data_IF_944758390063
#
_entry.id   IF_944758390063
#
_cell.length_a   1.000
_cell.length_b   1.000
_cell.length_c   1.000
_cell.angle_alpha   90.00
_cell.angle_beta   90.00
_cell.angle_gamma   90.00
#
_symmetry.space_group_name_H-M   'P 1'
#
loop_
_entity.id
_entity.type
_entity.pdbx_description
1 polymer ?
#
# COMPACT_ATOMS: atom_id res chain seq x y z
N UNK A 1 -16.08 35.58 -42.91
CA UNK A 1 -17.69 35.48 -43.26
C UNK A 1 -18.29 35.04 -41.98
N UNK A 2 -18.49 36.07 -41.21
CA UNK A 2 -19.98 35.81 -41.02
C UNK A 2 -20.97 35.31 -41.35
N UNK A 3 -21.73 34.87 -40.07
CA UNK A 3 -23.45 35.41 -39.40
C UNK A 3 -23.19 34.87 -38.04
N UNK A 4 -24.24 35.05 -36.80
CA UNK A 4 -24.65 35.31 -36.24
C UNK A 4 -26.28 35.44 -36.84
N UNK A 5 -26.48 34.65 -35.78
CA UNK A 5 -28.23 35.18 -35.13
C UNK A 5 -28.86 34.38 -34.11
N UNK A 6 -29.10 35.23 -33.05
CA UNK A 6 -30.22 35.49 -32.61
C UNK A 6 -31.16 34.88 -31.49
N UNK A 7 -31.25 34.84 -30.25
CA UNK A 7 -32.38 35.04 -29.25
C UNK A 7 -33.66 34.73 -29.67
N UNK A 8 -34.15 34.08 -28.67
CA UNK A 8 -35.78 34.73 -27.94
C UNK A 8 -35.82 34.23 -26.42
N UNK A 9 -36.02 35.01 -25.54
CA UNK A 9 -36.85 35.09 -24.12
C UNK A 9 -38.26 34.94 -24.73
N UNK A 10 -38.81 34.44 -23.46
CA UNK A 10 -39.71 34.65 -22.88
C UNK A 10 -40.22 34.48 -21.37
N UNK A 11 -40.81 35.40 -20.98
CA UNK A 11 -40.79 36.02 -19.70
C UNK A 11 -42.79 35.59 -19.54
N UNK A 12 -43.15 34.93 -18.89
CA UNK A 12 -44.41 35.50 -17.98
C UNK A 12 -44.72 34.65 -16.51
N UNK A 13 -44.56 35.71 -15.37
CA UNK A 13 -45.34 36.62 -14.64
C UNK A 13 -47.16 35.43 -14.20
N UNK A 14 -47.38 35.18 -13.49
CA UNK A 14 -47.27 36.38 -12.29
C UNK A 14 -48.88 35.24 -11.42
N UNK A 15 -49.11 35.34 -10.32
CA UNK A 15 -50.29 36.03 -10.07
C UNK A 15 -50.47 35.66 -7.88
N UNK A 16 -50.48 36.37 -7.07
CA UNK A 16 -50.46 36.61 -5.95
C UNK A 16 -51.82 36.39 -5.51
N UNK A 17 -51.82 35.81 -4.12
CA UNK A 17 -53.45 35.75 -3.18
C UNK A 17 -53.15 35.18 -2.01
N UNK A 18 -52.80 35.55 -0.90
CA UNK A 18 -53.28 36.73 -0.11
C UNK A 18 -53.64 35.56 1.43
N UNK A 19 -53.13 36.04 2.36
CA UNK A 19 -53.65 35.74 3.71
C UNK A 19 -55.16 35.03 4.42
N UNK A 20 -54.80 33.89 5.18
CA UNK A 20 -55.86 34.02 6.48
C UNK A 20 -54.95 34.19 7.59
N UNK A 21 -54.60 34.51 8.93
CA UNK A 21 -54.49 34.30 10.04
C UNK A 21 -55.81 33.48 10.53
N UNK A 22 -55.73 32.61 11.75
CA UNK A 22 -56.38 31.86 12.73
C UNK A 22 -55.61 30.98 14.06
N UNK A 23 -55.13 32.19 14.70
CA UNK A 23 -55.24 31.68 16.19
C UNK A 23 -56.32 30.90 16.63
N UNK A 24 -55.74 29.97 17.47
CA UNK A 24 -56.81 29.66 18.64
C UNK A 24 -56.27 28.43 19.37
N UNK A 25 -55.66 28.22 20.85
CA UNK A 25 -55.19 26.70 21.27
C UNK A 25 -54.59 26.21 21.54
N UNK A 26 -54.13 26.63 23.23
CA UNK A 26 -53.13 25.72 23.78
C UNK A 26 -53.53 24.73 24.25
N UNK A 27 -52.62 23.55 24.15
CA UNK A 27 -52.89 21.65 24.28
C UNK A 27 -51.24 21.42 24.75
N UNK A 28 -51.06 21.37 25.99
CA UNK A 28 -50.07 20.90 26.03
C UNK A 28 -50.05 19.30 26.02
N UNK A 29 -49.31 18.24 25.14
CA UNK A 29 -49.30 17.04 25.37
C UNK A 29 -47.83 16.90 25.12
N UNK A 30 -47.36 16.34 26.10
CA UNK A 30 -45.77 15.23 25.91
C UNK A 30 -45.94 14.54 25.09
N UNK A 31 -45.61 13.84 23.97
CA UNK A 31 -45.41 12.84 23.25
C UNK A 31 -43.91 13.40 22.54
N UNK A 32 -43.05 12.20 22.91
CA UNK A 32 -41.75 12.30 22.36
C UNK A 32 -41.83 11.94 21.19
N UNK A 33 -41.38 12.80 20.03
CA UNK A 33 -41.46 12.41 18.64
C UNK A 33 -39.41 12.26 18.59
N UNK A 34 -39.09 11.26 18.65
CA UNK A 34 -37.98 10.51 18.11
C UNK A 34 -38.19 10.92 16.47
N UNK A 35 -37.39 12.52 16.59
CA UNK A 35 -37.23 12.83 15.38
C UNK A 35 -35.84 12.10 14.76
N UNK A 36 -35.39 11.84 13.33
CA UNK A 36 -34.23 11.30 13.52
C UNK A 36 -32.78 12.56 14.04
N UNK A 37 -32.14 11.34 14.77
CA UNK A 37 -30.92 12.46 15.63
C UNK A 37 -29.84 12.68 14.37
N UNK A 38 -29.73 13.91 13.51
CA UNK A 38 -28.78 14.11 12.93
C UNK A 38 -26.88 13.33 13.54
N UNK A 39 -26.36 12.60 12.75
CA UNK A 39 -25.63 11.88 13.23
C UNK A 39 -24.62 13.07 13.83
N UNK A 40 -23.64 12.80 14.68
CA UNK A 40 -22.79 13.87 14.93
C UNK A 40 -21.33 13.86 14.08
N UNK A 41 -20.97 15.22 13.86
CA UNK A 41 -19.59 15.07 13.12
C UNK A 41 -19.00 13.40 13.56
N UNK A 42 -18.70 13.47 14.46
CA UNK A 42 -17.78 12.06 14.97
C UNK A 42 -18.17 10.97 14.50
N UNK A 43 -20.04 10.79 14.38
CA UNK A 43 -20.44 9.42 14.08
C UNK A 43 -20.18 9.52 12.22
N UNK A 44 -20.72 10.79 11.22
CA UNK A 44 -20.22 10.92 10.07
C UNK A 44 -19.01 10.46 9.68
N UNK A 45 -17.68 10.90 9.79
CA UNK A 45 -16.51 10.27 10.45
C UNK A 45 -16.19 8.59 10.11
N UNK A 46 -16.51 8.62 11.64
CA UNK A 46 -16.47 7.04 11.88
C UNK A 46 -17.42 5.97 10.59
N UNK A 47 -18.79 6.30 10.34
CA UNK A 47 -19.16 5.50 9.50
C UNK A 47 -18.95 5.48 7.88
N UNK A 48 -18.30 6.48 7.12
CA UNK A 48 -17.65 6.64 5.90
C UNK A 48 -15.88 5.87 5.82
N UNK A 49 -15.37 5.82 7.28
CA UNK A 49 -14.49 4.78 6.97
C UNK A 49 -14.46 3.55 7.40
N UNK A 50 -15.58 3.51 8.47
CA UNK A 50 -16.07 1.88 8.62
C UNK A 50 -16.65 1.37 7.14
N UNK A 51 -17.53 1.69 6.13
CA UNK A 51 -17.79 1.69 5.01
C UNK A 51 -16.54 1.48 4.30
N UNK A 52 -15.65 2.43 4.04
CA UNK A 52 -14.23 2.33 3.19
C UNK A 52 -13.56 0.73 3.87
N UNK A 53 -13.29 0.70 5.32
CA UNK A 53 -12.88 -0.08 6.24
C UNK A 53 -13.24 -1.47 5.60
N UNK A 54 -14.57 -1.46 5.86
CA UNK A 54 -15.12 -2.86 5.25
C UNK A 54 -14.66 -3.68 3.69
N UNK A 55 -14.40 -2.64 3.03
CA UNK A 55 -14.00 -3.09 1.74
C UNK A 55 -12.67 -3.44 1.68
N UNK A 56 -12.10 -3.21 2.66
CA UNK A 56 -10.41 -3.94 2.90
C UNK A 56 -10.34 -4.85 3.45
N UNK A 57 -11.61 -5.43 4.31
CA UNK A 57 -11.03 -6.95 5.34
C UNK A 57 -11.06 -8.05 3.80
N UNK A 58 -10.96 -8.82 4.00
CA UNK A 58 -11.17 -10.40 3.43
C UNK A 58 -10.10 -10.21 2.41
N UNK A 59 -10.61 -10.52 1.22
CA UNK A 59 -9.30 -9.83 -0.14
C UNK A 59 -9.39 -8.75 -0.38
N UNK A 60 -9.54 -8.02 0.64
CA UNK A 60 -9.50 -6.25 0.09
C UNK A 60 -9.46 -5.94 -1.46
N UNK A 61 -8.56 -5.39 -1.88
CA UNK A 61 -8.68 -5.14 -3.17
C UNK A 61 -7.37 -6.25 -4.36
N UNK A 62 -6.76 -7.51 -3.29
CA UNK A 62 -6.51 -8.40 -3.90
C UNK A 62 -7.31 -9.33 -4.72
N UNK A 63 -7.04 -9.74 -6.45
CA UNK A 63 -7.58 -10.56 -6.62
C UNK A 63 -6.89 -11.93 -7.74
N UNK A 64 -7.62 -12.72 -7.79
CA UNK A 64 -6.84 -14.03 -8.24
C UNK A 64 -6.33 -13.07 -9.63
N UNK A 65 -5.13 -14.03 -9.86
CA UNK A 65 -4.08 -13.89 -11.20
C UNK A 65 -4.99 -13.81 -12.41
N UNK A 66 -4.43 -13.23 -13.43
CA UNK A 66 -4.95 -13.02 -14.82
C UNK A 66 -5.23 -14.90 -15.21
N UNK A 67 -6.61 -15.26 -15.36
CA UNK A 67 -6.59 -16.44 -15.88
C UNK A 67 -6.38 -16.86 -17.23
N UNK A 68 -5.88 -15.80 -17.78
CA UNK A 68 -5.40 -15.74 -19.59
C UNK A 68 -4.22 -15.56 -19.33
N UNK A 69 -3.31 -16.09 -20.31
CA UNK A 69 -1.52 -15.56 -20.86
C UNK A 69 -1.50 -16.70 -21.49
N UNK A 70 0.75 -16.40 -21.99
CA UNK A 70 1.27 -17.17 -22.80
C UNK A 70 1.69 -18.53 -21.88
N UNK A 71 1.90 -19.42 -22.32
CA UNK A 71 2.79 -20.65 -21.97
C UNK A 71 3.99 -20.45 -21.84
N UNK A 72 4.82 -20.90 -20.61
CA UNK A 72 6.27 -20.68 -20.37
C UNK A 72 7.01 -20.63 -21.56
N UNK A 73 7.85 -19.51 -21.06
CA UNK A 73 8.63 -19.23 -22.58
C UNK A 73 10.24 -19.71 -21.92
N UNK A 74 10.62 -20.67 -21.88
CA UNK A 74 11.89 -21.66 -21.21
C UNK A 74 13.27 -20.86 -21.59
N UNK A 75 14.19 -21.22 -21.00
CA UNK A 75 15.50 -21.04 -21.57
C UNK A 75 15.96 -19.88 -21.52
N UNK A 76 15.40 -18.67 -20.73
CA UNK A 76 16.13 -17.53 -20.86
C UNK A 76 16.74 -17.48 -19.36
N UNK A 77 17.69 -16.64 -19.40
CA UNK A 77 18.87 -16.59 -18.30
C UNK A 77 18.04 -14.96 -17.61
N UNK A 78 17.47 -15.46 -16.40
CA UNK A 78 17.05 -13.83 -16.20
C UNK A 78 17.71 -13.80 -14.68
N UNK A 79 17.88 -12.30 -14.29
CA UNK A 79 18.62 -11.98 -13.22
C UNK A 79 18.20 -10.76 -12.55
N UNK A 80 17.70 -11.34 -11.15
CA UNK A 80 17.40 -10.67 -10.24
C UNK A 80 17.76 -10.17 -9.41
N UNK A 81 17.65 -8.64 -9.33
CA UNK A 81 18.74 -8.11 -8.50
C UNK A 81 17.52 -7.34 -7.11
N UNK A 82 17.89 -8.07 -6.18
CA UNK A 82 16.97 -7.80 -4.86
C UNK A 82 17.53 -6.55 -3.95
N UNK A 83 16.93 -5.50 -3.70
CA UNK A 83 17.49 -4.89 -2.76
C UNK A 83 17.91 -5.26 -1.30
N UNK A 84 17.49 -6.64 -0.81
CA UNK A 84 18.09 -7.29 0.20
C UNK A 84 17.13 -8.29 0.54
N UNK A 85 17.79 -9.59 0.23
CA UNK A 85 17.39 -10.67 1.13
C UNK A 85 17.30 -11.43 2.02
N UNK A 86 17.39 -10.07 3.22
CA UNK A 86 17.85 -10.73 4.73
C UNK A 86 16.33 -10.31 5.08
N UNK A 87 15.70 -9.48 4.79
CA UNK A 87 14.30 -9.18 5.65
C UNK A 87 13.00 -10.18 5.49
N UNK A 88 12.33 -10.48 6.20
CA UNK A 88 11.04 -11.14 6.00
C UNK A 88 10.66 -10.86 4.15
N UNK A 89 10.58 -9.98 4.61
CA UNK A 89 10.12 -9.47 2.75
C UNK A 89 10.56 -10.06 1.57
N UNK A 90 12.02 -9.98 1.48
CA UNK A 90 12.96 -10.10 0.67
C UNK A 90 12.97 -11.56 0.63
N UNK A 91 13.13 -12.19 1.46
CA UNK A 91 13.29 -13.51 1.69
C UNK A 91 11.85 -14.01 0.51
N UNK A 92 10.85 -13.80 1.25
CA UNK A 92 9.63 -14.48 0.86
C UNK A 92 9.59 -14.36 -0.77
N UNK A 93 9.99 -13.07 -1.48
CA UNK A 93 9.39 -12.12 -2.49
C UNK A 93 10.67 -13.23 -3.92
N UNK A 94 12.27 -13.70 -3.01
CA UNK A 94 13.38 -14.56 -3.69
C UNK A 94 12.63 -15.80 -3.50
N UNK A 95 11.96 -16.30 -2.83
CA UNK A 95 11.72 -17.57 -3.21
C UNK A 95 10.79 -17.58 -4.05
N UNK A 96 9.86 -16.80 -3.95
CA UNK A 96 8.44 -17.15 -5.03
C UNK A 96 9.43 -16.83 -6.20
N UNK A 97 10.59 -16.20 -6.37
CA UNK A 97 10.86 -15.79 -7.75
C UNK A 97 11.43 -16.99 -7.93
N UNK A 98 12.45 -18.29 -7.30
CA UNK A 98 12.86 -19.21 -7.76
C UNK A 98 11.90 -20.39 -7.84
N UNK A 99 10.75 -20.38 -7.47
CA UNK A 99 9.97 -21.05 -7.32
C UNK A 99 9.40 -20.95 -8.89
N UNK A 100 8.64 -19.39 -9.64
CA UNK A 100 7.84 -19.60 -10.77
C UNK A 100 8.76 -19.27 -11.68
N UNK A 101 10.45 -18.71 -11.42
CA UNK A 101 11.20 -19.17 -12.54
C UNK A 101 11.48 -20.77 -12.97
N UNK A 102 12.03 -21.29 -11.81
CA UNK A 102 11.54 -23.00 -11.64
C UNK A 102 10.98 -23.90 -13.22
N UNK A 103 9.49 -23.30 -12.63
CA UNK A 103 8.45 -23.95 -13.26
C UNK A 103 8.57 -23.15 -14.88
N UNK A 104 8.98 -21.70 -14.83
CA UNK A 104 8.82 -21.13 -16.34
C UNK A 104 10.07 -21.21 -17.17
N UNK A 105 10.89 -22.37 -16.41
CA UNK A 105 12.12 -23.16 -17.33
C UNK A 105 13.46 -21.71 -17.16
N UNK A 106 13.33 -21.14 -16.58
CA UNK A 106 14.38 -20.07 -16.53
C UNK A 106 15.90 -20.35 -15.60
N UNK A 107 16.46 -19.81 -16.32
CA UNK A 107 18.28 -19.79 -15.41
C UNK A 107 17.91 -18.56 -14.87
N UNK A 108 17.75 -18.52 -13.41
CA UNK A 108 17.48 -17.49 -12.34
C UNK A 108 18.75 -17.32 -11.69
N UNK A 109 19.13 -15.98 -11.80
CA UNK A 109 20.45 -15.40 -11.05
C UNK A 109 19.97 -14.53 -10.05
N UNK A 110 19.94 -14.70 -8.20
CA UNK A 110 19.48 -14.04 -7.51
C UNK A 110 20.89 -13.20 -6.94
N UNK A 111 21.08 -11.52 -7.02
CA UNK A 111 21.98 -10.98 -6.63
C UNK A 111 21.29 -10.38 -5.27
N UNK A 112 21.89 -10.27 -4.19
CA UNK A 112 21.62 -9.22 -2.70
C UNK A 112 21.92 -8.45 -3.01
N UNK A 113 21.28 -7.26 -2.63
CA UNK A 113 22.00 -6.05 -2.95
C UNK A 113 21.83 -5.39 -1.49
N UNK A 114 21.68 -5.64 -0.25
CA UNK A 114 22.66 -5.70 0.93
C UNK A 114 22.23 -4.73 1.68
N UNK A 115 21.16 -3.46 0.87
CA UNK A 115 20.46 -2.47 0.87
C UNK A 115 21.55 -1.62 0.95
N UNK A 116 22.42 -1.28 -0.30
CA UNK A 116 23.51 -0.72 -0.81
C UNK A 116 23.18 0.12 -1.93
N UNK A 117 23.30 0.66 -2.29
CA UNK A 117 22.90 1.47 -3.77
C UNK A 117 24.07 1.16 -4.10
N UNK A 118 25.37 0.80 -3.91
CA UNK A 118 26.19 0.50 -4.51
C UNK A 118 26.86 -1.12 -4.91
N UNK A 119 26.00 -1.83 -4.39
CA UNK A 119 25.47 -3.23 -4.64
C UNK A 119 24.40 -3.66 -5.45
N UNK A 120 23.60 -2.54 -5.79
CA UNK A 120 22.57 -2.36 -6.72
C UNK A 120 23.15 -2.40 -7.81
N UNK A 121 23.67 -1.78 -8.33
CA UNK A 121 24.46 -1.34 -9.77
C UNK A 121 25.40 -2.15 -9.94
N UNK A 122 26.24 -3.08 -9.39
CA UNK A 122 27.28 -3.85 -9.17
C UNK A 122 26.27 -5.45 -9.82
N UNK A 123 25.10 -5.27 -8.94
CA UNK A 123 24.44 -6.96 -9.23
C UNK A 123 23.41 -6.32 -10.96
N UNK A 124 23.29 -5.18 -11.03
CA UNK A 124 23.14 -4.72 -12.64
C UNK A 124 24.00 -5.28 -13.78
N UNK A 125 25.42 -4.84 -12.99
CA UNK A 125 26.58 -4.88 -14.37
C UNK A 125 26.50 -6.52 -14.34
N UNK A 126 26.38 -7.18 -12.92
CA UNK A 126 26.61 -8.53 -13.18
C UNK A 126 25.96 -9.69 -13.92
N UNK A 127 24.75 -8.79 -14.06
CA UNK A 127 23.66 -9.59 -14.84
C UNK A 127 24.29 -9.13 -16.47
N UNK A 128 24.65 -8.03 -16.70
CA UNK A 128 25.04 -7.43 -17.96
C UNK A 128 26.38 -8.30 -18.66
N UNK A 129 27.13 -8.41 -17.44
CA UNK A 129 28.78 -9.64 -17.35
C UNK A 129 27.70 -11.16 -17.95
N UNK A 130 27.18 -11.38 -17.59
CA UNK A 130 26.83 -13.02 -17.71
C UNK A 130 25.37 -12.93 -19.07
N UNK A 131 25.22 -11.67 -19.59
CA UNK A 131 24.33 -11.55 -20.98
C UNK A 131 22.78 -12.60 -20.75
N UNK A 132 22.64 -11.79 -19.20
CA UNK A 132 21.00 -12.14 -19.18
C UNK A 132 20.00 -11.34 -20.41
N UNK A 133 19.02 -11.96 -20.30
CA UNK A 133 17.92 -12.00 -21.42
C UNK A 133 17.21 -10.92 -20.91
N UNK A 134 16.98 -10.89 -19.98
CA UNK A 134 16.39 -9.93 -18.77
C UNK A 134 16.75 -9.64 -17.07
N UNK A 135 16.99 -8.28 -16.98
CA UNK A 135 16.56 -7.38 -15.58
C UNK A 135 15.95 -7.40 -14.45
N UNK A 136 15.63 -8.32 -13.70
CA UNK A 136 14.71 -7.98 -12.63
C UNK A 136 14.88 -7.33 -11.35
N UNK A 137 14.30 -5.98 -11.55
CA UNK A 137 14.81 -5.44 -10.17
C UNK A 137 13.58 -5.49 -8.87
N UNK A 138 13.91 -5.88 -7.79
CA UNK A 138 12.90 -5.94 -6.68
C UNK A 138 13.19 -4.59 -5.55
N UNK A 139 12.48 -3.53 -5.31
CA UNK A 139 12.47 -2.92 -4.55
C UNK A 139 14.42 -1.78 -4.41
N UNK A 140 13.88 -1.31 -6.06
CA UNK A 140 15.21 -1.04 -6.32
C UNK A 140 14.72 0.51 -7.39
N UNK A 141 14.65 1.99 -6.94
CA UNK A 141 14.40 2.79 -7.36
C UNK A 141 15.17 3.19 -8.36
N UNK A 142 15.07 3.49 -9.81
CA UNK A 142 15.67 3.66 -10.74
C UNK A 142 16.72 5.31 -10.51
N UNK A 143 16.32 6.44 -9.89
CA UNK A 143 17.39 7.46 -9.22
C UNK A 143 19.17 6.43 -8.69
N UNK A 144 18.57 5.40 -7.91
CA UNK A 144 19.70 5.23 -7.10
C UNK A 144 20.72 4.12 -7.97
N UNK A 145 20.35 3.73 -9.46
CA UNK A 145 20.80 2.83 -10.29
C UNK A 145 21.57 3.23 -11.55
N UNK A 146 20.96 4.37 -11.51
CA UNK A 146 20.99 5.31 -13.10
C UNK A 146 21.68 4.31 -14.29
N UNK A 147 23.59 4.92 -13.73
CA UNK A 147 24.17 4.77 -14.41
C UNK A 147 24.42 3.58 -14.46
N UNK A 148 24.17 2.29 -14.03
CA UNK A 148 24.11 0.66 -14.48
C UNK A 148 22.76 0.28 -15.62
N UNK A 149 21.73 1.01 -15.28
CA UNK A 149 20.63 1.40 -15.56
C UNK A 149 20.82 1.71 -17.21
N UNK A 150 21.81 2.61 -17.58
CA UNK A 150 22.04 3.25 -18.93
C UNK A 150 23.05 2.28 -19.54
N UNK A 151 24.26 1.13 -18.67
CA UNK A 151 24.71 0.35 -18.83
C UNK A 151 23.94 -1.15 -19.38
N UNK A 152 22.66 -0.99 -18.80
CA UNK A 152 21.97 -1.92 -19.21
C UNK A 152 21.37 -2.18 -20.72
N UNK A 153 20.46 -0.83 -21.01
CA UNK A 153 20.14 0.11 -21.74
C UNK A 153 21.03 -0.30 -23.23
N UNK A 154 22.53 0.33 -23.43
CA UNK A 154 23.08 -0.05 -23.93
C UNK A 154 23.69 -0.90 -24.26
N UNK A 155 23.80 -2.36 -23.58
CA UNK A 155 23.74 -3.54 -23.60
C UNK A 155 22.56 -4.46 -24.75
N UNK A 156 21.46 -3.56 -24.63
CA UNK A 156 19.79 -4.03 -25.12
C UNK A 156 19.44 -4.87 -24.38
N UNK A 157 19.46 -4.64 -23.08
CA UNK A 157 18.89 -5.71 -22.12
C UNK A 157 18.02 -5.02 -21.34
N UNK A 158 16.66 -5.73 -21.18
CA UNK A 158 15.24 -5.36 -21.36
C UNK A 158 15.44 -4.78 -19.71
N UNK A 159 14.76 -3.97 -18.80
CA UNK A 159 14.76 -4.22 -17.22
C UNK A 159 12.78 -4.37 -16.67
N UNK A 160 13.06 -5.02 -15.84
CA UNK A 160 11.55 -5.21 -15.41
C UNK A 160 11.56 -4.35 -13.72
N UNK A 161 10.36 -3.95 -13.72
CA UNK A 161 10.39 -3.18 -12.04
C UNK A 161 9.05 -4.12 -11.14
N UNK A 162 9.46 -4.71 -10.24
CA UNK A 162 8.68 -4.78 -9.07
C UNK A 162 9.13 -4.12 -7.98
N UNK A 163 7.93 -3.07 -7.14
CA UNK A 163 7.83 -2.52 -6.05
C UNK A 163 9.03 -1.61 -6.55
N UNK A 164 9.49 -0.95 -7.47
CA UNK A 164 10.18 0.28 -7.74
C UNK A 164 9.66 1.42 -8.89
N UNK A 165 10.22 2.76 -8.52
CA UNK A 165 9.52 3.58 -9.31
C UNK A 165 11.07 3.79 -10.56
N UNK A 166 10.31 3.79 -11.67
CA UNK A 166 11.16 4.53 -13.11
C UNK A 166 11.81 6.28 -12.40
N UNK A 167 12.74 6.21 -13.06
CA UNK A 167 13.12 7.76 -12.81
C UNK A 167 12.62 8.66 -13.30
N UNK A 168 11.31 8.52 -14.49
CA UNK A 168 10.50 9.34 -15.14
C UNK A 168 9.11 9.14 -14.16
N UNK A 169 9.19 8.73 -13.32
CA UNK A 169 8.12 8.71 -12.01
C UNK A 169 8.05 9.55 -11.15
N UNK A 170 9.66 9.41 -10.74
CA UNK A 170 10.26 10.71 -9.74
C UNK A 170 10.26 11.82 -10.56
N UNK A 171 11.06 11.99 -11.31
CA UNK A 171 11.32 13.21 -12.40
C UNK A 171 10.51 13.19 -13.64
N UNK A 172 9.40 13.78 -14.39
CA UNK A 172 9.22 13.73 -15.54
C UNK A 172 9.39 14.01 -16.41
N UNK A 173 10.86 14.82 -16.63
CA UNK A 173 11.85 15.10 -17.52
C UNK A 173 12.45 13.77 -17.53
N UNK A 174 12.81 13.09 -16.88
CA UNK A 174 13.77 11.89 -16.64
C UNK A 174 13.17 11.37 -17.81
N UNK A 175 14.06 10.11 -18.44
CA UNK A 175 14.15 9.28 -19.87
C UNK A 175 13.45 7.91 -18.73
N UNK A 176 12.50 7.17 -19.10
CA UNK A 176 12.18 5.89 -18.63
C UNK A 176 13.34 4.77 -18.60
N UNK A 177 13.33 4.11 -17.99
CA UNK A 177 14.46 2.88 -18.15
C UNK A 177 13.81 1.55 -18.01
N UNK A 178 12.75 1.56 -17.64
CA UNK A 178 11.71 -0.03 -16.99
C UNK A 178 10.88 -0.52 -18.64
N UNK A 179 11.23 -1.19 -18.88
CA UNK A 179 10.49 -1.78 -19.80
C UNK A 179 8.91 -2.25 -19.58
N UNK A 180 9.02 -2.83 -18.29
CA UNK A 180 7.59 -2.78 -17.80
C UNK A 180 8.03 -2.83 -16.12
N UNK A 181 6.46 -2.56 -15.70
CA UNK A 181 6.75 -2.49 -14.16
C UNK A 181 5.44 -3.24 -13.69
N UNK A 182 5.47 -3.61 -12.58
CA UNK A 182 4.23 -4.37 -12.26
C UNK A 182 3.06 -3.51 -11.82
N UNK A 183 1.90 -3.47 -12.65
CA UNK A 183 1.07 -3.21 -12.61
C UNK A 183 0.29 -3.63 -11.28
N UNK A 184 -0.25 -3.24 -10.20
CA UNK A 184 -1.36 -3.22 -8.94
C UNK A 184 -2.51 -3.05 -8.84
N UNK A 185 -3.41 -3.60 -8.46
CA UNK A 185 -4.88 -3.37 -8.05
C UNK A 185 -5.38 -1.79 -8.41
N UNK A 186 -4.60 -0.88 -6.92
CA UNK A 186 -4.64 0.12 -7.42
C UNK A 186 -3.73 0.91 -8.35
N UNK A 187 -3.38 0.31 -9.16
CA UNK A 187 -2.69 1.13 -10.64
C UNK A 187 -0.73 0.93 -10.71
N UNK A 188 -0.19 2.13 -10.09
CA UNK A 188 1.26 1.99 -10.72
C UNK A 188 1.90 1.70 -9.15
N UNK A 189 2.90 1.74 -9.00
CA UNK A 189 3.65 1.55 -7.77
C UNK A 189 3.69 2.35 -6.54
N UNK A 190 3.39 3.65 -7.26
CA UNK A 190 3.33 4.45 -6.32
C UNK A 190 1.31 5.27 -5.86
N UNK A 191 0.88 4.49 -6.83
CA UNK A 191 -0.61 4.53 -6.16
C UNK A 191 -0.90 3.45 -5.40
N UNK A 192 -0.14 2.40 -5.55
CA UNK A 192 -0.30 1.44 -4.63
C UNK A 192 0.03 2.03 -3.34
N UNK A 193 1.40 2.23 -3.20
CA UNK A 193 1.54 2.52 -2.04
C UNK A 193 0.95 4.35 -1.08
N UNK A 194 0.33 4.95 -1.91
CA UNK A 194 -0.94 6.17 -1.28
C UNK A 194 -1.87 4.80 -0.64
N UNK A 195 -2.35 4.10 -1.65
CA UNK A 195 -3.34 2.87 -1.16
C UNK A 195 -3.11 2.72 0.42
N UNK A 196 -1.95 1.88 0.67
CA UNK A 196 -1.25 1.29 1.60
C UNK A 196 -1.56 2.89 2.90
N UNK A 197 -0.99 4.04 3.00
CA UNK A 197 -1.38 4.56 3.67
C UNK A 197 -2.98 5.01 3.40
N UNK A 198 -3.41 5.42 2.92
CA UNK A 198 -4.95 5.80 2.85
C UNK A 198 -5.65 4.53 4.20
N UNK A 199 -5.60 3.20 3.70
CA UNK A 199 -5.99 2.43 4.63
C UNK A 199 -5.80 2.09 5.66
N UNK A 200 -4.68 3.01 6.25
CA UNK A 200 -3.95 3.31 7.56
C UNK A 200 -4.74 4.30 7.76
N UNK A 201 -5.19 5.10 7.16
CA UNK A 201 -6.19 6.38 7.81
C UNK A 201 -7.64 5.93 8.01
N UNK A 202 -7.89 5.08 7.17
CA UNK A 202 -9.34 4.43 7.23
C UNK A 202 -9.64 3.87 8.27
N UNK A 203 -8.25 3.25 9.07
CA UNK A 203 -8.93 2.26 10.11
C UNK A 203 -8.38 2.89 10.86
N UNK A 204 -8.08 3.79 11.44
CA UNK A 204 -7.87 4.86 12.56
C UNK A 204 -9.16 5.95 12.35
N UNK A 205 -10.16 6.15 11.24
CA UNK A 205 -10.63 7.19 11.76
C UNK A 205 -12.00 6.07 11.26
N UNK A 206 -12.22 4.93 11.84
CA UNK A 206 -12.99 4.25 11.67
C UNK A 206 -13.00 3.75 13.50
N UNK A 207 -11.80 3.32 13.66
CA UNK A 207 -12.11 3.29 14.97
C UNK A 207 -12.04 4.78 16.08
N UNK A 208 -11.84 5.80 15.34
CA UNK A 208 -11.44 7.24 16.84
C UNK A 208 -12.38 8.18 16.06
N UNK A 209 -13.23 8.30 14.80
CA UNK A 209 -14.20 9.65 14.80
C UNK A 209 -13.37 10.13 14.52
N UNK A 210 -14.80 11.75 14.20
CA UNK A 210 -13.35 13.06 14.02
C UNK A 210 -12.60 13.48 15.43
N UNK A 211 -12.69 12.96 16.31
CA UNK A 211 -11.66 12.74 17.45
C UNK A 211 -10.20 12.55 17.86
N UNK A 212 -9.96 11.83 16.10
CA UNK A 212 -8.62 11.07 15.59
C UNK A 212 -7.46 12.48 16.41
N UNK A 213 -6.74 12.33 17.21
CA UNK A 213 -5.27 12.51 17.41
C UNK A 213 -4.57 11.73 17.32
N UNK A 214 -3.69 12.02 15.93
CA UNK A 214 -2.80 10.48 15.49
C UNK A 214 -1.19 11.16 15.67
N UNK A 215 -0.61 10.31 15.91
CA UNK A 215 1.34 10.28 15.73
C UNK A 215 1.55 9.50 14.72
N UNK A 216 1.43 9.76 13.42
CA UNK A 216 2.17 9.64 12.10
C UNK A 216 3.63 9.37 12.39
N UNK A 217 4.35 8.00 12.65
CA UNK A 217 5.82 7.79 12.66
C UNK A 217 6.01 7.44 10.78
N UNK A 218 6.95 8.69 10.01
CA UNK A 218 7.10 8.56 8.65
C UNK A 218 8.45 8.38 8.35
N UNK A 219 8.94 7.55 7.60
CA UNK A 219 10.27 7.83 6.40
C UNK A 219 9.61 7.99 5.62
N UNK A 220 10.39 9.43 4.86
CA UNK A 220 10.40 9.44 3.34
C UNK A 220 11.29 9.54 2.51
N UNK A 221 12.13 8.80 3.01
CA UNK A 221 13.87 8.48 2.52
C UNK A 221 13.86 7.64 0.95
N UNK A 222 12.51 6.67 1.11
CA UNK A 222 12.37 5.41 -0.11
C UNK A 222 10.95 6.23 -0.73
N UNK A 223 10.84 6.38 -1.68
CA UNK A 223 9.58 6.31 -3.01
C UNK A 223 8.09 5.73 -1.77
N UNK A 224 8.87 4.03 -1.85
CA UNK A 224 7.62 3.44 -1.58
C UNK A 224 6.75 4.50 -0.29
N UNK A 225 7.53 4.53 1.06
CA UNK A 225 7.45 5.27 2.01
C UNK A 225 7.10 6.20 2.38
N UNK A 226 7.58 6.97 1.29
CA UNK A 226 7.01 8.40 0.71
C UNK A 226 5.52 8.79 0.55
N UNK A 227 5.38 7.81 -0.43
CA UNK A 227 3.52 7.51 -1.55
C UNK A 227 2.69 6.57 0.01
N UNK A 228 3.10 6.42 0.67
CA UNK A 228 2.44 5.94 1.80
C UNK A 228 2.09 6.73 2.94
N UNK A 229 3.14 8.27 3.34
CA UNK A 229 3.27 9.23 3.95
C UNK A 229 1.98 9.92 3.15
N UNK A 230 2.29 10.10 1.77
CA UNK A 230 1.07 11.04 0.74
C UNK A 230 0.22 10.27 0.82
N UNK A 231 -0.54 9.25 1.06
CA UNK A 231 -1.84 8.50 0.96
C UNK A 231 -2.27 8.73 2.23
N UNK A 232 -2.03 8.44 3.00
CA UNK A 232 -2.31 8.45 4.53
C UNK A 232 -2.50 9.87 4.64
N UNK A 233 -2.22 10.78 4.27
CA UNK A 233 -2.26 12.59 4.53
C UNK A 233 -3.42 13.33 4.00
N UNK A 234 -3.37 12.62 2.70
CA UNK A 234 -4.42 12.62 1.47
C UNK A 234 -6.15 11.78 2.06
N UNK A 235 -6.03 10.85 2.24
CA UNK A 235 -7.12 10.58 3.31
C UNK A 235 -7.57 11.10 4.83
N UNK A 236 -6.65 11.42 5.45
CA UNK A 236 -6.69 11.81 6.53
C UNK A 236 -7.76 13.77 6.09
N UNK A 237 -7.06 13.98 5.07
CA UNK A 237 -7.69 15.47 5.05
C UNK A 237 -9.03 15.10 4.32
N UNK A 238 -8.97 14.28 3.21
CA UNK A 238 -10.28 13.92 2.56
C UNK A 238 -11.44 13.30 3.55
N UNK A 239 -10.91 12.87 4.65
CA UNK A 239 -12.36 11.69 5.57
C UNK A 239 -12.09 12.68 6.40
N UNK A 240 -11.62 13.42 7.50
CA UNK A 240 -11.64 14.65 8.69
C UNK A 240 -10.48 15.17 8.44
N UNK A 241 -10.68 16.69 8.02
CA UNK A 241 -9.83 17.95 7.57
C UNK A 241 -9.45 18.65 9.03
N UNK A 242 -10.16 18.30 9.90
CA UNK A 242 -10.39 18.54 11.34
C UNK A 242 -9.60 17.89 12.22
N UNK A 243 -9.55 16.82 11.88
CA UNK A 243 -8.38 15.65 12.56
C UNK A 243 -6.91 16.26 12.79
N UNK A 244 -6.76 15.95 14.15
CA UNK A 244 -5.26 16.22 14.69
C UNK A 244 -4.28 15.05 13.85
N UNK A 245 -3.11 15.61 13.17
CA UNK A 245 -2.03 14.62 12.55
C UNK A 245 -1.00 14.95 12.90
N UNK A 246 -0.06 14.49 13.81
CA UNK A 246 1.41 14.94 14.60
C UNK A 246 2.33 13.83 13.49
N UNK A 247 3.14 14.27 12.62
CA UNK A 247 4.21 13.32 11.74
C UNK A 247 5.57 13.59 12.53
N UNK A 248 5.94 12.66 13.39
CA UNK A 248 7.19 12.33 13.37
C UNK A 248 8.08 11.69 12.00
N UNK A 249 8.82 12.43 11.69
CA UNK A 249 9.94 12.23 10.56
C UNK A 249 10.98 11.16 11.13
N UNK A 250 11.25 9.90 10.56
CA UNK A 250 12.32 9.18 11.14
C UNK A 250 13.27 8.61 9.69
N UNK A 251 14.18 8.50 9.69
CA UNK A 251 15.30 7.49 9.31
C UNK A 251 15.47 6.62 9.47
N UNK A 252 16.18 5.46 8.32
CA UNK A 252 16.66 4.45 8.32
C UNK A 252 17.49 4.06 9.26
N UNK A 253 18.37 5.88 9.57
CA UNK A 253 19.69 5.28 10.57
C UNK A 253 19.02 4.97 11.76
N UNK A 254 17.61 6.13 11.90
CA UNK A 254 17.43 5.93 13.38
C UNK A 254 16.72 4.34 13.72
N UNK A 255 16.65 3.41 13.02
CA UNK A 255 16.36 2.54 13.39
C UNK A 255 16.70 1.33 15.12
N UNK A 256 16.07 0.63 15.97
CA UNK A 256 16.68 0.35 16.99
C UNK A 256 16.30 1.18 18.11
N UNK A 257 17.14 1.63 18.86
CA UNK A 257 17.10 2.37 20.08
C UNK A 257 16.85 4.03 20.07
N UNK A 258 17.18 4.24 18.69
CA UNK A 258 17.30 6.10 18.83
C UNK A 258 15.52 6.44 18.03
N UNK A 259 14.71 5.12 17.45
CA UNK A 259 13.51 4.79 17.05
C UNK A 259 12.36 4.66 18.35
N UNK A 260 13.15 4.10 19.03
CA UNK A 260 12.35 4.11 20.64
C UNK A 260 12.27 5.20 21.32
N UNK A 261 13.04 6.30 21.36
CA UNK A 261 13.07 6.90 21.88
C UNK A 261 12.76 8.02 21.43
N UNK A 262 12.80 8.31 19.76
CA UNK A 262 12.03 9.23 19.34
C UNK A 262 10.37 9.34 19.45
N UNK A 263 9.78 8.21 19.58
CA UNK A 263 8.33 7.30 19.26
C UNK A 263 7.89 7.89 20.56
N UNK A 264 8.99 7.59 21.72
CA UNK A 264 8.84 7.80 23.48
C UNK A 264 8.42 9.23 23.77
N UNK A 265 9.49 9.85 22.75
CA UNK A 265 9.16 11.58 23.01
C UNK A 265 7.85 12.33 22.43
N UNK A 266 7.53 11.45 21.37
CA UNK A 266 6.79 11.98 20.58
C UNK A 266 5.07 11.90 21.38
N UNK A 267 5.07 10.45 22.13
CA UNK A 267 4.00 10.17 22.75
C UNK A 267 3.99 10.41 24.07
N UNK A 268 5.14 11.28 24.65
CA UNK A 268 5.45 12.28 25.87
C UNK A 268 4.70 13.26 25.69
N UNK A 269 5.31 14.08 24.41
CA UNK A 269 4.86 15.22 23.83
C UNK A 269 3.44 15.59 23.27
N UNK A 270 2.43 14.67 23.26
CA UNK A 270 1.16 14.24 22.49
C UNK A 270 0.41 13.29 23.55
N UNK A 271 0.45 13.82 24.58
CA UNK A 271 -0.44 13.43 25.62
C UNK A 271 -2.04 12.80 25.38
N UNK A 272 -2.67 13.87 24.14
CA UNK A 272 -4.21 13.95 23.86
C UNK A 272 -4.50 12.61 23.21
N UNK A 273 -2.97 12.15 21.96
CA UNK A 273 -2.48 11.41 20.99
C UNK A 273 -3.64 9.96 21.39
N UNK A 274 -4.64 9.35 20.48
CA UNK A 274 -5.49 8.00 20.70
C UNK A 274 -4.97 7.54 19.38
N UNK A 275 -4.35 7.71 18.29
CA UNK A 275 -3.57 6.85 17.41
C UNK A 275 -2.59 6.91 16.95
N UNK A 276 -1.66 6.19 16.53
CA UNK A 276 -0.47 6.65 15.71
C UNK A 276 -0.66 5.13 14.73
N UNK A 277 -0.01 5.86 13.39
CA UNK A 277 0.27 4.84 12.54
C UNK A 277 1.92 4.88 12.29
N UNK A 278 2.56 3.82 11.35
CA UNK A 278 4.20 3.62 11.32
C UNK A 278 3.66 3.10 9.54
N UNK A 279 5.17 3.66 9.24
CA UNK A 279 4.50 2.95 7.84
C UNK A 279 4.59 1.93 6.97
N UNK A 280 5.44 0.89 7.90
CA UNK A 280 5.77 -0.50 7.83
C UNK A 280 5.89 -1.10 9.09
N UNK A 281 6.23 -2.53 9.11
CA UNK A 281 6.25 -3.59 10.07
C UNK A 281 7.61 -3.07 10.93
N UNK A 282 8.30 -3.06 9.72
CA UNK A 282 9.49 -2.75 10.53
C UNK A 282 9.94 -1.81 11.51
N UNK A 283 9.24 -0.79 11.61
CA UNK A 283 9.21 0.02 12.53
C UNK A 283 8.54 -0.04 14.17
N UNK A 284 7.70 -1.27 13.71
CA UNK A 284 7.17 -1.93 14.98
C UNK A 284 8.11 -2.60 16.03
N UNK A 285 8.74 -3.62 15.23
CA UNK A 285 10.09 -4.17 15.34
C UNK A 285 11.37 -3.54 15.78
N UNK A 286 11.76 -2.59 15.46
CA UNK A 286 12.80 -1.72 15.66
C UNK A 286 12.52 -0.90 16.59
N UNK A 287 11.66 -0.70 17.58
CA UNK A 287 11.43 0.15 18.45
C UNK A 287 9.99 0.40 19.05
N UNK A 288 8.88 0.76 18.32
CA UNK A 288 8.02 1.32 17.81
C UNK A 288 6.83 0.81 19.00
N UNK A 289 6.91 -0.83 18.48
CA UNK A 289 6.20 -1.69 20.04
C UNK A 289 6.58 -1.44 21.09
N UNK A 290 8.07 -1.48 21.65
CA UNK A 290 8.62 -1.20 22.82
C UNK A 290 8.54 0.07 23.25
N UNK A 291 8.51 0.83 22.30
CA UNK A 291 8.24 2.52 22.78
C UNK A 291 6.59 2.72 23.62
N UNK A 292 5.83 2.13 22.94
CA UNK A 292 4.11 2.18 22.90
C UNK A 292 3.74 1.08 23.93
N UNK A 293 4.86 0.15 24.05
CA UNK A 293 4.08 -0.56 25.47
C UNK A 293 4.93 -0.34 26.77
N UNK A 294 6.23 0.31 27.23
CA UNK A 294 6.96 1.51 28.18
C UNK A 294 6.16 2.95 28.09
N UNK A 295 5.49 3.52 27.40
CA UNK A 295 4.45 4.12 27.61
C UNK A 295 3.36 4.12 28.48
N UNK A 296 2.83 3.10 28.71
CA UNK A 296 1.91 2.28 29.65
C UNK A 296 0.55 3.07 28.92
N UNK A 297 0.43 3.26 27.33
CA UNK A 297 -0.23 3.68 26.77
C UNK A 297 -1.27 2.46 25.64
N UNK A 298 -0.79 1.36 25.66
CA UNK A 298 -1.13 -0.14 25.02
C UNK A 298 -2.49 0.06 25.00
N UNK A 299 -3.11 -0.07 26.11
CA UNK A 299 -4.38 -0.15 25.76
C UNK A 299 -5.76 1.41 25.47
N UNK A 300 -5.14 2.11 25.48
CA UNK A 300 -5.66 3.67 25.36
C UNK A 300 -5.08 4.66 23.98
N UNK A 301 -4.49 3.30 23.07
CA UNK A 301 -3.67 4.12 21.61
C UNK A 301 -3.99 2.97 20.54
N UNK A 302 -4.74 3.42 19.75
CA UNK A 302 -5.02 2.44 18.00
C UNK A 302 -3.81 2.93 17.47
N UNK A 303 -3.20 1.55 17.27
CA UNK A 303 -1.59 1.23 16.56
C UNK A 303 -1.78 0.89 15.30
N UNK A 304 -1.32 1.13 13.66
CA UNK A 304 -1.57 0.10 12.70
C UNK A 304 -0.07 0.39 11.98
N UNK A 305 0.38 -0.54 11.90
CA UNK A 305 1.18 -0.97 10.73
C UNK A 305 1.34 -1.21 9.64
N UNK A 306 2.14 -1.95 9.32
CA UNK A 306 2.14 -2.61 7.71
C UNK A 306 2.46 -3.87 7.44
N UNK A 307 2.25 -4.86 6.21
CA UNK A 307 3.08 -6.05 5.71
C UNK A 307 2.51 -7.19 6.42
N UNK A 308 2.00 -7.47 8.02
CA UNK A 308 1.61 -8.85 8.70
C UNK A 308 2.31 -10.00 8.49
N UNK A 309 3.61 -9.27 8.95
CA UNK A 309 5.44 -10.11 9.17
C UNK A 309 4.58 -10.88 10.21
N UNK A 310 4.96 -12.09 10.51
CA UNK A 310 4.98 -13.37 11.77
C UNK A 310 5.20 -12.51 13.11
N UNK A 311 6.17 -11.62 13.39
CA UNK A 311 6.47 -10.91 14.15
C UNK A 311 5.75 -9.81 14.30
N UNK A 312 5.37 -9.47 13.92
CA UNK A 312 4.05 -8.58 14.24
C UNK A 312 2.51 -8.59 14.21
N UNK A 313 2.16 -9.98 13.56
CA UNK A 313 1.14 -10.55 13.59
C UNK A 313 1.08 -10.97 15.34
N UNK A 314 2.09 -11.72 15.97
CA UNK A 314 2.40 -11.76 17.29
C UNK A 314 1.99 -10.64 18.38
N UNK A 315 2.72 -9.35 18.06
CA UNK A 315 2.47 -8.53 18.47
C UNK A 315 0.74 -8.39 18.68
N UNK A 316 0.26 -8.07 17.36
CA UNK A 316 -1.36 -8.06 17.76
C UNK A 316 -2.32 -9.29 18.47
N UNK A 317 -1.81 -10.63 18.36
CA UNK A 317 -2.26 -11.23 19.34
C UNK A 317 -1.56 -11.32 20.77
N UNK A 318 -0.51 -10.53 21.06
CA UNK A 318 -0.20 -10.60 22.20
C UNK A 318 -0.35 -9.14 22.37
N UNK A 319 -0.85 -8.18 22.55
CA UNK A 319 -1.47 -7.18 22.73
C UNK A 319 -0.19 -6.26 23.02
N UNK A 320 0.72 -6.31 21.96
CA UNK A 320 2.15 -5.74 22.37
C UNK A 320 2.31 -4.39 21.89
N UNK A 321 1.58 -3.33 21.45
CA UNK A 321 1.58 -2.24 20.96
C UNK A 321 1.39 -2.46 19.40
N UNK A 322 1.01 -3.15 18.65
CA UNK A 322 0.67 -2.76 17.88
C UNK A 322 -1.53 -3.85 17.66
N UNK A 323 -2.35 -3.01 16.42
CA UNK A 323 -3.46 -3.12 16.83
C UNK A 323 -4.03 -4.07 15.64
N UNK A 324 -3.73 -3.25 14.41
CA UNK A 324 -3.99 -3.74 12.91
C UNK A 324 -2.52 -3.39 12.40
N UNK A 325 -2.89 -4.13 10.73
CA UNK A 325 -1.99 -3.77 9.92
C UNK A 325 -2.42 -3.71 8.63
N UNK A 326 -1.79 -3.40 6.91
CA UNK A 326 -1.80 -3.54 5.98
C UNK A 326 -1.00 -4.75 5.75
N UNK A 327 -1.75 -5.52 4.51
CA UNK A 327 -1.06 -6.87 4.32
C UNK A 327 -0.21 -6.88 3.35
N UNK A 328 0.60 -7.56 2.69
CA UNK A 328 1.94 -8.46 1.91
C UNK A 328 2.18 -9.33 1.61
N UNK A 329 2.06 -10.28 0.52
CA UNK A 329 2.25 -11.54 0.47
C UNK A 329 3.38 -11.25 -1.23
N UNK A 330 4.84 -11.55 -0.70
CA UNK A 330 6.06 -11.21 -1.81
C UNK A 330 6.13 -12.63 -2.41
N UNK A 331 5.32 -13.56 -1.94
CA UNK A 331 5.97 -14.79 -2.89
C UNK A 331 4.52 -14.51 -4.25
N UNK A 332 2.86 -14.16 -3.85
CA UNK A 332 2.50 -13.62 -4.81
C UNK A 332 2.49 -12.93 -5.72
N UNK A 333 3.38 -11.78 -5.23
CA UNK A 333 3.67 -10.54 -5.91
C UNK A 333 4.92 -11.04 -6.90
N UNK A 334 5.94 -11.86 -6.27
CA UNK A 334 7.18 -12.28 -6.70
C UNK A 334 6.16 -13.33 -8.37
N UNK A 335 5.09 -14.11 -8.36
CA UNK A 335 5.00 -14.99 -9.63
C UNK A 335 4.51 -14.03 -10.61
N UNK A 336 3.82 -12.98 -9.94
CA UNK A 336 2.71 -12.11 -10.63
C UNK A 336 4.08 -11.09 -11.65
N UNK A 337 5.10 -10.56 -10.75
CA UNK A 337 5.80 -10.37 -11.50
C UNK A 337 6.79 -11.09 -12.94
N UNK A 338 6.72 -12.70 -12.25
CA UNK A 338 7.19 -13.51 -13.59
C UNK A 338 6.31 -13.52 -14.62
N UNK A 339 5.17 -13.39 -14.23
CA UNK A 339 4.01 -13.55 -15.51
C UNK A 339 4.25 -12.61 -16.03
N UNK A 340 4.54 -11.27 -15.54
CA UNK A 340 5.04 -9.56 -16.32
C UNK A 340 6.02 -9.96 -17.49
N UNK A 341 7.04 -10.81 -16.97
CA UNK A 341 8.10 -11.01 -17.71
C UNK A 341 7.98 -12.48 -18.58
N UNK A 342 7.30 -13.36 -18.70
CA UNK A 342 7.11 -14.61 -19.18
C UNK A 342 6.18 -13.79 -20.57
N UNK A 343 4.85 -12.66 -20.14
CA UNK A 343 4.35 -11.79 -20.86
C UNK A 343 5.02 -11.45 -22.11
N UNK A 344 6.20 -10.72 -21.47
CA UNK A 344 7.37 -10.23 -22.12
C UNK A 344 7.97 -10.81 -23.12
N UNK A 345 8.46 -12.08 -22.71
CA UNK A 345 9.15 -13.00 -23.57
C UNK A 345 8.24 -13.71 -24.77
N UNK A 346 6.89 -13.64 -24.65
CA UNK A 346 5.93 -14.41 -25.45
C UNK A 346 5.61 -13.09 -26.49
N UNK A 347 6.04 -11.63 -26.38
CA UNK A 347 5.36 -10.72 -27.15
C UNK A 347 3.75 -10.17 -26.88
N UNK A 348 3.48 -10.59 -25.58
CA UNK A 348 1.73 -10.32 -25.22
C UNK A 348 2.41 -9.00 -24.27
N UNK A 349 1.19 -8.04 -24.35
CA UNK A 349 1.24 -6.82 -23.36
C UNK A 349 1.35 -7.23 -21.95
N UNK A 350 1.53 -6.20 -21.34
CA UNK A 350 1.41 -6.14 -19.57
C UNK A 350 -0.31 -6.29 -19.18
N UNK A 351 -0.35 -7.14 -18.04
CA UNK A 351 -2.03 -6.92 -17.63
C UNK A 351 -1.98 -6.84 -16.19
N UNK A 352 -2.85 -6.34 -15.38
CA UNK A 352 -2.73 -5.75 -13.95
C UNK A 352 -2.40 -7.26 -13.48
N UNK A 353 -1.67 -7.21 -12.12
CA UNK A 353 -0.88 -8.76 -11.53
C UNK A 353 -1.81 -9.18 -10.82
N UNK A 354 -3.35 -8.35 -9.76
CA UNK A 354 -4.19 -9.00 -8.94
C UNK A 354 -3.42 -8.94 -7.47
N UNK A 355 -2.21 -8.16 -7.45
CA UNK A 355 -1.44 -8.10 -6.21
C UNK A 355 -2.02 -6.40 -5.47
N UNK A 356 -2.88 -6.27 -4.33
CA UNK A 356 -3.70 -5.73 -4.10
C UNK A 356 -2.96 -5.17 -2.33
N UNK A 357 -4.64 -4.75 -1.75
CA UNK A 357 -3.92 -4.14 -0.53
C UNK A 357 -5.41 -4.78 0.20
N UNK A 358 -5.21 -5.83 1.88
CA UNK A 358 -5.91 -5.83 3.08
C UNK A 358 -5.44 -5.22 3.89
N UNK A 359 -6.45 -5.63 4.68
CA UNK A 359 -5.94 -4.88 6.30
C UNK A 359 -6.70 -5.89 7.13
N UNK A 360 -5.84 -6.41 8.40
CA UNK A 360 -6.40 -7.22 10.02
C UNK A 360 -6.20 -6.32 10.70
N UNK A 361 -7.08 -6.58 11.41
CA UNK A 361 -6.89 -6.31 12.61
C UNK A 361 -7.47 -7.37 13.91
N UNK A 362 -7.61 -7.43 15.47
CA UNK A 362 -7.81 -8.20 16.30
C UNK A 362 -9.43 -8.92 15.94
N UNK A 363 -9.88 -8.37 15.35
CA UNK A 363 -11.22 -9.01 15.37
C UNK A 363 -11.82 -9.28 13.66
N UNK A 364 -10.59 -8.93 12.50
CA UNK A 364 -11.23 -9.01 11.51
C UNK A 364 -9.52 -9.80 10.36
N UNK A 365 -9.96 -10.98 10.61
CA UNK A 365 -8.69 -11.71 8.80
C UNK A 365 -6.97 -12.03 9.78
N UNK A 366 -6.97 -11.39 11.48
CA UNK A 366 -5.78 -11.54 12.36
C UNK A 366 -5.11 -13.01 11.29
N UNK A 367 -4.14 -13.25 10.98
CA UNK A 367 -3.20 -14.64 10.61
C UNK A 367 -3.30 -15.27 11.81
N UNK A 368 -3.38 -16.21 11.49
CA UNK A 368 -2.91 -17.55 12.77
C UNK A 368 -1.51 -16.74 13.66
N UNK A 369 -1.39 -17.23 15.02
CA UNK A 369 -0.12 -16.65 15.76
C UNK A 369 0.75 -17.50 15.68
N UNK A 370 2.19 -16.85 15.17
CA UNK A 370 3.07 -17.54 14.20
C UNK A 370 3.21 -17.43 12.83
N UNK A 371 2.74 -17.19 12.80
CA UNK A 371 2.36 -16.95 10.76
C UNK A 371 1.88 -16.23 10.64
N UNK A 372 3.10 -15.62 9.37
CA UNK A 372 2.94 -14.45 8.47
C UNK A 372 1.28 -14.71 7.38
N UNK A 373 1.07 -13.30 7.04
CA UNK A 373 0.00 -13.02 6.22
C UNK A 373 0.14 -13.73 4.95
N UNK A 374 -0.50 -14.65 4.10
CA UNK A 374 -0.34 -14.68 2.72
C UNK A 374 -1.60 -14.22 2.36
N UNK A 375 -1.68 -14.54 1.19
CA UNK A 375 -3.30 -14.29 0.23
C UNK A 375 -4.27 -15.46 0.43
N UNK A 376 -3.44 -17.14 0.16
CA UNK A 376 -4.25 -17.92 1.14
C UNK A 376 -5.12 -17.77 1.60
N UNK A 377 -4.91 -17.27 3.19
CA UNK A 377 -5.73 -16.78 4.38
C UNK A 377 -7.11 -16.08 3.47
N UNK A 378 -7.18 -15.04 2.45
CA UNK A 378 -8.16 -14.51 2.29
C UNK A 378 -8.81 -15.27 0.82
N UNK A 379 -8.38 -16.34 0.76
CA UNK A 379 -9.25 -17.20 -0.18
C UNK A 379 -8.82 -17.04 -1.78
N UNK A 380 -7.44 -16.45 -1.98
CA UNK A 380 -6.75 -16.29 -3.24
C UNK A 380 -5.98 -17.24 -3.33
N UNK A 381 -6.03 -18.17 -4.39
CA UNK A 381 -4.96 -19.50 -4.20
C UNK A 381 -4.04 -18.92 -5.72
N UNK A 382 -3.20 -18.85 -6.02
CA UNK A 382 -2.89 -18.17 -7.06
C UNK A 382 -1.62 -19.21 -8.02
N UNK A 383 -1.51 -19.67 -7.05
CA UNK A 383 -0.31 -20.94 -7.52
C UNK A 383 -1.00 -21.76 -8.58
N UNK A 384 -1.90 -22.70 -8.61
CA UNK A 384 -2.79 -23.12 -9.64
C UNK A 384 -3.29 -22.35 -10.85
N UNK A 385 -3.59 -21.07 -10.75
CA UNK A 385 -4.34 -20.23 -11.90
C UNK A 385 -2.52 -19.92 -12.49
N UNK A 386 -1.80 -19.82 -11.85
CA UNK A 386 -0.38 -18.88 -12.97
C UNK A 386 -0.04 -20.56 -13.52
N UNK A 387 0.01 -21.94 -12.86
CA UNK A 387 0.46 -23.32 -13.54
C UNK A 387 -0.33 -23.54 -14.59
N UNK A 388 -1.61 -23.37 -14.51
CA UNK A 388 -2.20 -23.35 -15.53
C UNK A 388 -2.14 -22.91 -17.03
N UNK A 389 -2.11 -21.39 -17.10
CA UNK A 389 -1.73 -20.49 -17.64
C UNK A 389 -0.36 -20.43 -18.09
N UNK A 390 0.34 -20.77 -17.75
CA UNK A 390 1.98 -21.52 -18.12
C UNK A 390 2.12 -22.76 -18.81
N UNK A 391 0.88 -23.80 -18.54
CA UNK A 391 1.15 -24.86 -18.97
C UNK A 391 1.71 -26.11 -18.42
N UNK A 392 2.17 -25.69 -17.01
CA UNK A 392 3.26 -26.58 -16.27
C UNK A 392 2.67 -27.11 -14.91
N UNK A 393 3.41 -28.12 -14.22
CA UNK A 393 2.77 -28.75 -13.09
C UNK A 393 3.82 -29.05 -12.08
#
# INVERSE_FOLDING_TARGET
>A
MRSRSNRRIRQAAGAAAALTMLVVGAGCSTEGGDGPTSASADDEVAEKAAEALEALYGSGTFAEPPSTGPKAQPGHKVALVSSGVQSPTGTSQANGAREAAKLLGWDLSVYDGKYEPSEYQEGVRQAISQNADAIWLYSIDCPLIRTALDEAKRAGIPVFSQEAADCSDVDPAAPSYYERSLEFAEGDFIEWGEGLGASQAVWLLAKLGAKADIIEVANTELVITKAVHDGFQKKMEELCADCKVTTLNIRIADFGPALQEKISTALLRNPSANGMALSYDDLMTSGGAAAVVASGRNDSIEVIAGSGYEANVNLVHDNKGQDAGWTYDGSYEAWSAADMINRYFAGEENVPSGVGISVFDRDHDLPPKGEAFHVGMVGIDYEPVFKEVWGVS
#
